data_IF_471797341792
#
_entry.id   IF_471797341792
#
_cell.length_a   1.000
_cell.length_b   1.000
_cell.length_c   1.000
_cell.angle_alpha   90.00
_cell.angle_beta   90.00
_cell.angle_gamma   90.00
#
_symmetry.space_group_name_H-M   'P 1'
#
loop_
_entity.id
_entity.type
_entity.pdbx_description
1 polymer ?
#
# COMPACT_ATOMS: atom_id res chain seq x y z
N UNK A 1 5.71 -27.44 -12.42
CA UNK A 1 4.67 -27.20 -11.06
C UNK A 1 4.64 -25.21 -11.30
N UNK A 2 3.95 -25.29 -11.76
CA UNK A 2 3.66 -23.61 -12.00
C UNK A 2 3.15 -22.79 -10.59
N UNK A 3 4.27 -22.17 -10.25
CA UNK A 3 4.39 -21.14 -9.38
C UNK A 3 3.45 -20.22 -9.74
N UNK A 4 2.26 -20.37 -9.18
CA UNK A 4 1.16 -19.13 -9.10
C UNK A 4 1.40 -17.78 -8.18
N UNK A 5 2.24 -17.33 -8.80
CA UNK A 5 2.94 -15.77 -7.59
C UNK A 5 1.79 -14.45 -7.77
N UNK A 6 0.63 -15.23 -6.94
CA UNK A 6 -0.28 -14.03 -6.85
C UNK A 6 0.39 -12.88 -6.28
N UNK A 7 0.57 -12.61 -7.86
CA UNK A 7 1.02 -10.63 -8.04
C UNK A 7 -0.01 -10.06 -7.19
N UNK A 8 0.09 -9.61 -6.00
CA UNK A 8 -0.71 -8.20 -5.59
C UNK A 8 -1.15 -7.29 -6.46
N UNK A 9 -2.25 -7.33 -6.84
CA UNK A 9 -2.78 -6.03 -7.59
C UNK A 9 -2.47 -4.87 -8.10
N UNK A 10 -1.80 -4.49 -8.58
CA UNK A 10 -0.82 -3.76 -8.54
C UNK A 10 -1.94 -2.30 -8.94
N UNK A 11 -3.32 -2.75 -8.47
CA UNK A 11 -3.52 -1.23 -8.48
C UNK A 11 -4.18 -0.51 -7.13
N UNK A 12 -3.75 -1.60 -6.32
CA UNK A 12 -3.91 -1.13 -4.48
C UNK A 12 -2.76 -0.78 -4.18
N UNK A 13 -1.43 -0.69 -4.81
CA UNK A 13 -0.13 -0.17 -4.30
C UNK A 13 -0.15 0.69 -5.29
N UNK A 14 -0.17 1.98 -4.84
CA UNK A 14 0.68 3.86 -5.52
C UNK A 14 -0.64 3.95 -5.96
N UNK A 15 -0.15 5.72 -5.86
CA UNK A 15 -1.27 6.27 -6.33
C UNK A 15 -0.33 6.79 -7.85
N UNK A 16 0.66 5.93 -8.77
CA UNK A 16 1.48 6.34 -9.67
C UNK A 16 0.11 5.71 -10.90
N UNK A 17 -0.16 4.42 -11.13
CA UNK A 17 -0.58 3.53 -12.11
C UNK A 17 -1.57 4.02 -12.48
N UNK A 18 -2.46 4.06 -14.30
CA UNK A 18 -3.06 4.80 -14.44
C UNK A 18 -4.32 4.95 -14.00
N UNK A 19 -5.72 6.20 -13.18
CA UNK A 19 -6.38 6.02 -12.37
C UNK A 19 -6.08 6.08 -11.10
N UNK A 20 -4.24 6.21 -10.82
CA UNK A 20 -4.39 6.47 -9.62
C UNK A 20 -4.09 8.02 -8.91
N UNK A 21 -4.39 8.69 -7.52
CA UNK A 21 -4.64 9.53 -7.04
C UNK A 21 -4.06 11.09 -7.69
N UNK A 22 -2.51 10.05 -7.56
CA UNK A 22 -1.32 11.09 -7.83
C UNK A 22 -1.92 12.00 -9.29
N UNK A 23 -1.75 11.10 -10.36
CA UNK A 23 -1.76 11.76 -11.83
C UNK A 23 -2.76 12.44 -11.43
N UNK A 24 -4.42 12.31 -10.65
CA UNK A 24 -5.41 13.12 -10.82
C UNK A 24 -5.38 14.35 -10.08
N UNK A 25 -4.25 14.47 -9.10
CA UNK A 25 -3.96 15.81 -8.56
C UNK A 25 -2.86 16.27 -9.44
N UNK A 26 -2.23 16.42 -10.27
CA UNK A 26 -1.57 16.36 -10.76
C UNK A 26 -2.15 17.38 -11.97
N UNK A 27 -3.07 16.46 -12.35
CA UNK A 27 -3.75 16.81 -14.01
C UNK A 27 -4.94 18.06 -13.57
N UNK A 28 -5.36 18.02 -12.53
CA UNK A 28 -6.14 19.20 -11.58
C UNK A 28 -4.97 20.72 -11.55
N UNK A 29 -4.30 20.17 -11.10
CA UNK A 29 -3.30 21.07 -10.75
C UNK A 29 -3.30 21.98 -12.13
N UNK A 30 -2.50 21.14 -12.98
CA UNK A 30 -2.47 21.83 -14.63
C UNK A 30 -3.50 22.14 -15.14
N UNK A 31 -4.39 21.73 -14.68
CA UNK A 31 -5.84 22.60 -15.69
C UNK A 31 -6.39 23.42 -14.58
N UNK A 32 -5.59 24.37 -13.55
CA UNK A 32 -6.42 25.51 -12.63
C UNK A 32 -7.69 24.95 -11.90
N UNK A 33 -7.98 23.73 -11.88
CA UNK A 33 -9.12 22.90 -11.33
C UNK A 33 -9.10 22.82 -9.32
N UNK A 34 -9.78 22.96 -8.52
CA UNK A 34 -9.66 22.38 -7.52
C UNK A 34 -9.24 20.71 -7.12
N UNK A 35 -8.18 20.61 -6.17
CA UNK A 35 -8.11 19.20 -6.31
C UNK A 35 -8.67 18.54 -5.04
N UNK A 36 -9.64 17.45 -5.71
CA UNK A 36 -11.08 16.59 -5.11
C UNK A 36 -10.34 15.41 -4.13
N UNK A 37 -10.68 15.93 -3.42
CA UNK A 37 -10.59 14.49 -2.01
C UNK A 37 -11.77 14.14 -1.53
N UNK A 38 -12.08 12.75 -1.68
CA UNK A 38 -13.32 12.13 -1.25
C UNK A 38 -13.23 12.25 0.43
N UNK A 39 -12.54 11.32 1.34
CA UNK A 39 -12.44 11.84 3.00
C UNK A 39 -10.59 12.23 3.04
N UNK A 40 -10.32 13.07 3.87
CA UNK A 40 -9.61 13.05 3.79
C UNK A 40 -8.77 12.45 4.63
N UNK A 41 -9.78 11.69 5.54
CA UNK A 41 -8.93 11.19 6.91
C UNK A 41 -8.48 9.31 6.25
N UNK A 42 -9.38 9.19 4.66
CA UNK A 42 -8.69 7.77 4.25
C UNK A 42 -7.38 7.49 4.37
N UNK A 43 -7.20 6.18 4.54
CA UNK A 43 -5.46 5.98 3.92
C UNK A 43 -5.50 5.24 2.65
N UNK A 44 -3.76 5.36 2.71
CA UNK A 44 -3.72 4.12 1.36
C UNK A 44 -1.78 3.75 1.59
N UNK A 45 -1.86 2.86 1.57
CA UNK A 45 -0.46 2.26 1.23
C UNK A 45 0.77 2.98 0.63
N UNK A 46 2.11 3.29 1.02
CA UNK A 46 2.89 4.21 -0.14
C UNK A 46 4.09 3.53 0.15
N UNK A 47 4.24 2.74 -1.09
CA UNK A 47 5.03 1.61 -2.05
C UNK A 47 5.81 2.26 -3.56
N UNK A 48 6.46 2.34 -3.53
CA UNK A 48 7.15 2.56 -5.06
C UNK A 48 7.09 1.58 -5.68
N UNK A 49 7.54 1.71 -7.44
CA UNK A 49 7.78 0.60 -8.15
C UNK A 49 8.90 -0.09 -7.69
N UNK A 50 9.63 0.35 -7.53
CA UNK A 50 11.66 -0.12 -7.00
C UNK A 50 11.14 -1.29 -6.02
N UNK A 51 10.29 -0.65 -4.59
CA UNK A 51 9.87 -1.39 -3.80
C UNK A 51 9.10 -2.68 -3.82
N UNK A 52 7.98 -2.10 -4.99
CA UNK A 52 7.30 -3.68 -5.45
C UNK A 52 8.26 -4.82 -6.40
N UNK A 53 9.27 -4.28 -6.89
CA UNK A 53 9.99 -5.12 -7.60
C UNK A 53 11.34 -5.83 -6.49
N UNK A 54 11.35 -4.98 -5.68
CA UNK A 54 11.97 -5.74 -4.21
C UNK A 54 11.80 -6.74 -3.56
N UNK A 55 10.38 -6.25 -3.58
CA UNK A 55 9.35 -7.74 -2.49
C UNK A 55 9.23 -9.04 -3.64
N UNK A 56 8.98 -8.61 -4.80
CA UNK A 56 9.09 -9.99 -5.89
C UNK A 56 10.30 -10.72 -5.62
N UNK A 57 11.30 -9.61 -5.71
CA UNK A 57 12.92 -10.41 -5.52
C UNK A 57 13.61 -11.23 -4.83
N UNK A 58 12.69 -10.51 -3.50
CA UNK A 58 12.92 -11.30 -2.22
C UNK A 58 12.29 -12.49 -1.98
N UNK A 59 10.88 -12.32 -2.67
CA UNK A 59 10.09 -13.39 -2.89
C UNK A 59 10.63 -14.57 -3.39
N UNK A 60 11.11 -14.47 -4.40
CA UNK A 60 11.97 -15.46 -5.42
C UNK A 60 13.19 -16.55 -4.37
N UNK A 61 13.50 -15.41 -3.70
CA UNK A 61 14.54 -15.99 -3.02
C UNK A 61 14.52 -16.63 -2.00
N UNK A 62 13.27 -16.65 -1.18
CA UNK A 62 12.76 -16.89 0.07
C UNK A 62 11.36 -17.38 0.40
N UNK A 63 10.82 -17.82 -1.00
CA UNK A 63 9.92 -18.54 -0.89
C UNK A 63 9.73 -19.75 -1.05
N UNK A 64 9.11 -20.63 -0.25
CA UNK A 64 8.62 -21.76 -0.64
C UNK A 64 7.11 -21.85 -2.16
N UNK A 65 6.91 -22.78 -2.25
CA UNK A 65 5.51 -23.19 -3.38
C UNK A 65 4.13 -22.82 -2.22
N UNK A 66 3.89 -21.76 -2.66
CA UNK A 66 2.72 -21.49 -1.98
C UNK A 66 2.33 -20.47 -1.16
N UNK A 67 3.55 -20.08 -0.69
CA UNK A 67 4.08 -18.56 0.13
C UNK A 67 3.53 -17.33 0.01
N UNK A 68 2.90 -16.66 0.57
CA UNK A 68 2.66 -15.15 0.54
C UNK A 68 3.18 -14.24 1.46
N UNK A 69 3.72 -13.13 0.22
CA UNK A 69 4.83 -12.12 0.78
C UNK A 69 4.18 -10.90 1.22
N UNK A 70 4.04 -10.13 2.14
CA UNK A 70 3.26 -8.61 2.45
C UNK A 70 4.60 -7.92 2.39
N UNK A 71 4.71 -6.43 2.00
CA UNK A 71 5.61 -5.62 2.44
C UNK A 71 4.77 -5.00 3.44
N UNK A 72 5.94 -4.59 4.46
CA UNK A 72 5.36 -3.39 5.56
C UNK A 72 5.36 -2.20 4.91
N UNK A 73 4.87 -1.79 4.07
CA UNK A 73 4.65 -0.29 3.40
C UNK A 73 4.27 0.28 4.70
N UNK A 74 4.68 1.95 4.72
CA UNK A 74 3.76 2.83 5.44
C UNK A 74 2.57 3.44 4.40
N UNK A 75 1.76 4.17 5.61
CA UNK A 75 0.97 4.76 4.84
C UNK A 75 0.78 5.81 4.87
N UNK A 76 -0.10 6.94 3.99
CA UNK A 76 -0.10 8.31 4.53
C UNK A 76 -1.85 8.75 4.30
N UNK A 77 -2.43 9.58 5.29
CA UNK A 77 -3.79 10.27 4.60
C UNK A 77 -4.34 11.01 3.30
N UNK A 78 -5.26 10.79 2.74
CA UNK A 78 -5.42 11.42 1.26
C UNK A 78 -5.23 13.11 1.43
N UNK A 79 -5.29 13.39 2.61
CA UNK A 79 -5.41 15.08 2.89
C UNK A 79 -3.81 15.16 2.79
N UNK A 80 -3.22 14.49 3.55
CA UNK A 80 -1.31 14.49 3.61
C UNK A 80 -1.10 14.59 2.49
N UNK A 81 -1.28 13.41 1.74
CA UNK A 81 -0.76 13.36 0.01
C UNK A 81 -1.32 14.42 -0.69
N UNK A 82 -2.67 14.96 -0.74
CA UNK A 82 -3.21 16.11 -1.70
C UNK A 82 -2.42 17.45 -1.04
N UNK A 83 -1.59 17.22 0.20
CA UNK A 83 -0.96 18.64 0.87
C UNK A 83 0.66 18.34 0.34
N UNK A 84 1.14 17.53 0.22
CA UNK A 84 2.27 17.29 -0.55
C UNK A 84 2.42 17.08 -1.67
N UNK A 85 1.69 16.73 -2.67
CA UNK A 85 1.79 17.09 -4.08
C UNK A 85 1.46 18.56 -4.24
N UNK A 86 0.39 19.43 -3.53
CA UNK A 86 0.30 20.71 -3.71
C UNK A 86 1.65 21.58 -3.57
N UNK A 87 2.32 21.14 -2.63
CA UNK A 87 3.41 21.70 -2.03
C UNK A 87 4.69 21.72 -3.16
N UNK A 88 4.87 19.97 -3.23
CA UNK A 88 6.14 19.70 -4.55
C UNK A 88 5.73 20.56 -5.88
N UNK A 89 4.61 21.00 -6.50
CA UNK A 89 4.01 21.26 -7.56
C UNK A 89 3.97 22.93 -7.49
N UNK A 90 4.08 23.97 -6.19
CA UNK A 90 4.25 24.64 -6.03
C UNK A 90 2.47 25.93 -6.11
N UNK A 91 1.95 25.07 -6.10
CA UNK A 91 0.24 25.18 -6.64
C UNK A 91 -0.45 25.85 -5.78
N UNK A 92 -1.15 26.52 -5.72
CA UNK A 92 -2.48 27.50 -5.18
C UNK A 92 -3.61 27.39 -5.23
N UNK A 93 -4.16 25.59 -5.84
CA UNK A 93 -5.17 25.45 -6.26
C UNK A 93 -5.86 24.44 -4.49
N UNK A 94 -7.19 24.92 -4.69
CA UNK A 94 -8.15 24.69 -3.07
C UNK A 94 -7.96 23.00 -3.25
N UNK A 95 -7.52 22.29 -2.36
CA UNK A 95 -8.35 21.70 -1.55
C UNK A 95 -10.03 20.93 -1.55
N UNK A 96 -10.84 20.39 -2.28
CA UNK A 96 -11.79 20.78 -2.13
C UNK A 96 -12.56 18.64 -1.66
N UNK A 97 -13.45 18.49 -0.44
CA UNK A 97 -13.67 17.59 -0.12
C UNK A 97 -14.83 17.05 -0.93
N UNK A 98 -15.17 15.92 -1.60
CA UNK A 98 -16.30 15.55 -2.66
C UNK A 98 -16.98 14.53 -1.47
N UNK A 99 -16.53 14.02 -0.29
CA UNK A 99 -17.55 12.97 0.30
C UNK A 99 -17.09 11.22 -0.52
N UNK A 100 -17.25 10.39 0.38
CA UNK A 100 -16.86 9.43 -0.33
C UNK A 100 -17.88 8.61 -1.23
N UNK A 101 -17.26 8.33 -2.57
CA UNK A 101 -17.94 6.87 -3.33
C UNK A 101 -18.60 5.85 -2.82
N UNK A 102 -19.91 5.26 -3.76
CA UNK A 102 -20.11 3.89 -2.76
C UNK A 102 -19.45 2.79 -3.05
N UNK A 103 -18.64 2.05 -2.01
CA UNK A 103 -18.11 0.98 -1.72
C UNK A 103 -16.17 1.15 -1.67
N UNK A 104 -16.45 2.76 -1.67
CA UNK A 104 -14.55 3.49 -1.25
C UNK A 104 -14.42 2.93 -0.07
N UNK A 105 -13.47 2.27 0.11
CA UNK A 105 -12.86 1.67 1.63
C UNK A 105 -11.85 3.06 2.38
N UNK A 106 -12.11 3.06 3.88
CA UNK A 106 -11.29 4.08 4.55
C UNK A 106 -9.92 3.31 4.51
N UNK A 107 -9.50 2.41 4.43
CA UNK A 107 -8.20 1.75 4.20
C UNK A 107 -7.99 0.48 3.69
N UNK A 108 -6.99 -0.08 3.15
CA UNK A 108 -6.61 -1.25 2.57
C UNK A 108 -6.20 -2.13 3.43
N UNK A 109 -6.49 -3.09 3.16
CA UNK A 109 -6.31 -4.34 4.21
C UNK A 109 -4.88 -5.29 3.49
N UNK A 110 -3.96 -5.64 3.91
CA UNK A 110 -3.02 -6.61 3.02
C UNK A 110 -2.72 -7.99 3.37
N UNK A 111 -3.41 -8.30 5.10
CA UNK A 111 -3.57 -9.37 5.60
C UNK A 111 -4.77 -9.31 6.39
N UNK A 112 -5.70 -10.50 6.46
CA UNK A 112 -7.00 -10.55 6.70
C UNK A 112 -6.04 -11.24 8.64
N UNK A 113 -6.98 -11.17 9.68
CA UNK A 113 -6.82 -11.77 11.04
C UNK A 113 -6.18 -13.54 10.66
N UNK A 114 -6.76 -13.88 9.78
CA UNK A 114 -6.36 -15.65 9.61
C UNK A 114 -4.82 -15.73 8.85
N UNK A 115 -4.47 -15.02 8.24
CA UNK A 115 -3.25 -14.40 7.33
C UNK A 115 -2.16 -14.08 8.25
N UNK A 116 -2.62 -13.18 9.57
CA UNK A 116 -1.47 -12.40 10.10
C UNK A 116 -1.43 -13.79 11.61
N UNK A 117 -2.18 -14.77 11.60
CA UNK A 117 -2.06 -15.23 12.99
C UNK A 117 -0.98 -16.29 12.23
N UNK A 118 -0.80 -16.24 10.76
CA UNK A 118 0.28 -17.21 10.50
C UNK A 118 1.34 -16.36 9.99
N UNK A 119 1.80 -15.18 10.07
CA UNK A 119 2.71 -14.47 9.30
C UNK A 119 3.70 -14.58 9.88
N UNK A 120 4.91 -14.78 9.52
CA UNK A 120 6.07 -14.53 9.92
C UNK A 120 6.57 -13.26 9.89
N UNK A 121 7.26 -12.75 10.70
CA UNK A 121 7.92 -11.33 10.88
C UNK A 121 9.03 -11.51 9.92
N UNK A 122 9.95 -11.15 9.10
CA UNK A 122 10.64 -10.99 8.08
C UNK A 122 11.69 -9.99 7.99
N UNK A 123 11.21 -8.71 9.08
CA UNK A 123 11.93 -7.91 8.84
C UNK A 123 10.56 -6.76 8.25
N UNK A 124 11.25 -6.35 7.21
CA UNK A 124 10.10 -5.32 6.11
C UNK A 124 9.50 -6.13 5.42
N UNK A 125 9.22 -7.97 5.61
CA UNK A 125 8.33 -7.90 5.01
C UNK A 125 7.54 -9.07 5.72
N UNK A 126 6.45 -9.35 5.69
CA UNK A 126 5.57 -10.92 6.45
C UNK A 126 5.61 -12.02 5.57
N UNK A 127 6.11 -12.60 5.79
CA UNK A 127 5.54 -13.67 4.90
C UNK A 127 4.34 -15.02 5.83
N UNK A 128 3.54 -15.29 4.85
CA UNK A 128 1.91 -16.27 5.22
C UNK A 128 2.43 -17.66 4.38
N UNK A 129 2.90 -18.62 5.53
CA UNK A 129 3.31 -19.70 4.76
C UNK A 129 1.86 -20.49 4.10
N UNK A 130 1.96 -20.74 3.03
CA UNK A 130 0.87 -22.11 2.25
C UNK A 130 0.35 -22.85 3.54
N UNK A 131 -1.07 -23.09 3.30
CA UNK A 131 -1.87 -24.04 4.25
C UNK A 131 -1.57 -25.86 3.53
N UNK A 132 -0.89 -26.28 3.84
CA UNK A 132 -0.26 -27.35 3.06
C UNK A 132 -1.16 -28.53 4.08
N UNK A 133 -1.95 -28.36 5.19
CA UNK A 133 -2.94 -29.10 5.99
C UNK A 133 -3.79 -29.94 4.64
N UNK A 134 -3.37 -31.56 4.86
CA UNK A 134 -4.90 -32.18 4.30
C UNK A 134 -5.63 -32.40 5.53
N UNK A 135 -6.89 -32.71 4.75
CA UNK A 135 -7.87 -32.65 5.42
C UNK A 135 -7.92 -33.46 6.78
N UNK A 136 -6.90 -33.99 7.21
CA UNK A 136 -6.64 -34.79 8.32
C UNK A 136 -7.04 -34.02 9.60
N UNK A 137 -8.05 -34.10 9.94
CA UNK A 137 -8.69 -33.31 11.50
C UNK A 137 -7.81 -34.03 12.50
N UNK A 138 -7.71 -34.65 12.98
CA UNK A 138 -6.57 -35.76 14.12
C UNK A 138 -5.27 -34.37 14.89
N UNK A 139 -5.23 -33.94 13.65
CA UNK A 139 -3.91 -32.85 14.48
C UNK A 139 -4.59 -31.44 14.87
N UNK A 140 -5.91 -31.17 14.82
CA UNK A 140 -6.49 -30.06 14.78
C UNK A 140 -6.29 -29.78 16.48
N UNK A 141 -6.70 -31.15 17.24
CA UNK A 141 -6.53 -31.32 18.90
C UNK A 141 -5.24 -30.98 19.70
N UNK A 142 -4.15 -31.17 19.22
CA UNK A 142 -3.16 -31.44 19.97
C UNK A 142 -1.89 -30.36 19.78
N UNK A 143 -1.57 -29.45 19.19
CA UNK A 143 -0.86 -28.54 19.29
C UNK A 143 -1.71 -27.22 18.92
N UNK A 144 -1.92 -25.95 20.00
CA UNK A 144 -1.94 -24.77 19.77
C UNK A 144 -0.47 -23.91 19.88
N UNK A 145 -0.37 -23.51 18.36
CA UNK A 145 0.40 -22.27 18.03
C UNK A 145 0.80 -21.56 19.13
N UNK A 146 2.01 -21.58 20.04
CA UNK A 146 2.18 -20.64 21.43
C UNK A 146 2.85 -19.17 20.41
N UNK A 147 3.29 -19.35 19.42
CA UNK A 147 3.53 -18.19 18.59
C UNK A 147 2.54 -17.25 17.47
N UNK A 148 1.41 -17.40 18.37
CA UNK A 148 0.55 -16.64 17.51
C UNK A 148 0.87 -15.39 17.23
N UNK A 149 0.83 -14.67 15.92
CA UNK A 149 1.07 -13.29 16.21
C UNK A 149 -0.28 -12.24 16.99
N UNK A 150 0.45 -11.65 17.43
CA UNK A 150 -1.18 -10.81 17.73
C UNK A 150 -1.85 -9.54 17.21
N UNK A 151 -1.30 -9.36 16.05
CA UNK A 151 -1.94 -8.42 15.23
C UNK A 151 -3.27 -9.34 14.44
N UNK A 152 -4.37 -8.45 14.75
CA UNK A 152 -5.66 -8.78 14.54
C UNK A 152 -6.15 -9.05 13.03
N UNK A 153 -4.75 -8.19 12.18
CA UNK A 153 -5.04 -7.41 10.64
C UNK A 153 -4.15 -6.79 10.35
N UNK A 154 -3.70 -6.48 9.23
CA UNK A 154 -2.98 -5.71 8.79
C UNK A 154 -2.85 -4.75 7.61
N UNK A 155 -3.48 -3.44 8.08
CA UNK A 155 -4.01 -2.34 6.63
C UNK A 155 -3.33 -1.32 7.19
N UNK A 156 -3.51 -0.04 6.52
CA UNK A 156 -3.11 1.03 5.84
C UNK A 156 -3.19 2.05 7.45
N UNK A 157 -4.30 1.92 7.88
CA UNK A 157 -4.72 2.62 9.43
C UNK A 157 -3.34 1.80 10.45
N UNK A 158 -3.06 0.74 10.16
CA UNK A 158 -1.78 0.34 11.44
C UNK A 158 -0.56 0.24 11.34
N UNK A 159 -0.31 0.60 10.25
CA UNK A 159 1.19 0.81 9.76
C UNK A 159 1.62 1.97 10.10
N UNK A 160 2.93 2.25 9.96
CA UNK A 160 3.93 3.69 10.15
C UNK A 160 3.08 4.60 9.29
N UNK A 161 2.76 6.04 9.85
CA UNK A 161 2.24 6.78 9.33
C UNK A 161 3.18 7.58 8.92
N UNK A 162 2.97 7.97 7.57
CA UNK A 162 3.89 8.95 6.75
C UNK A 162 3.29 10.64 7.42
N UNK A 163 4.66 11.30 7.95
CA UNK A 163 4.07 12.81 7.95
C UNK A 163 3.72 13.63 6.72
N UNK A 164 3.57 15.04 6.77
CA UNK A 164 3.57 15.93 5.40
C UNK A 164 5.38 15.77 4.68
N UNK A 165 6.30 16.34 5.59
CA UNK A 165 7.93 15.62 4.83
C UNK A 165 7.99 14.83 4.16
N UNK A 166 8.15 13.66 5.30
CA UNK A 166 8.21 12.38 4.57
C UNK A 166 7.51 11.68 3.12
N UNK A 167 6.30 12.16 3.19
CA UNK A 167 5.21 11.79 2.32
C UNK A 167 5.69 12.57 1.00
N UNK A 168 6.30 14.09 1.29
CA UNK A 168 6.28 14.54 0.32
C UNK A 168 8.35 14.54 -0.12
N UNK A 169 9.01 13.79 0.38
CA UNK A 169 10.29 12.99 0.24
C UNK A 169 10.30 11.88 -0.84
N UNK A 170 9.15 10.93 -0.02
CA UNK A 170 8.87 9.44 -0.67
C UNK A 170 8.27 10.08 -2.05
N UNK A 171 7.39 11.06 -2.17
CA UNK A 171 6.69 11.41 -3.78
C UNK A 171 7.61 12.19 -4.89
N UNK A 172 8.48 12.92 -4.04
CA UNK A 172 9.20 13.23 -4.89
C UNK A 172 10.55 13.01 -5.44
N UNK A 173 10.84 11.79 -4.76
CA UNK A 173 12.05 11.10 -5.48
C UNK A 173 11.11 9.75 -6.98
N UNK A 174 10.41 10.50 -6.96
CA UNK A 174 9.53 8.95 -7.75
C UNK A 174 9.57 9.53 -9.26
N UNK A 175 10.37 8.95 -10.21
CA UNK A 175 10.50 8.95 -11.68
C UNK A 175 9.68 10.07 -12.57
N UNK A 176 8.31 9.48 -12.10
CA UNK A 176 7.12 10.06 -12.60
C UNK A 176 6.73 11.59 -12.36
N UNK A 177 7.28 11.73 -10.79
CA UNK A 177 7.16 13.13 -10.47
C UNK A 177 7.91 14.11 -10.89
N UNK A 178 9.52 13.98 -11.15
CA UNK A 178 10.45 14.42 -11.58
C UNK A 178 10.03 14.62 -13.23
N UNK A 179 9.51 13.72 -14.26
CA UNK A 179 9.28 13.79 -14.69
C UNK A 179 7.99 14.69 -15.77
N UNK A 180 7.28 15.38 -14.22
CA UNK A 180 6.13 16.20 -14.55
C UNK A 180 6.44 17.26 -14.31
N UNK A 181 7.16 17.66 -13.33
CA UNK A 181 8.02 18.67 -12.87
C UNK A 181 9.12 19.49 -14.12
N UNK A 182 9.75 18.36 -14.70
CA UNK A 182 10.28 19.33 -15.39
C UNK A 182 9.78 19.74 -17.19
N UNK A 183 8.44 19.45 -16.99
CA UNK A 183 7.45 19.82 -17.92
C UNK A 183 6.75 21.14 -17.60
N UNK A 184 6.93 21.47 -16.39
CA UNK A 184 6.16 23.01 -16.18
C UNK A 184 7.48 24.09 -15.58
N UNK A 185 8.66 23.61 -15.69
CA UNK A 185 9.74 24.15 -16.06
C UNK A 185 9.81 24.97 -17.66
#
# INVERSE_FOLDING_TARGET
ATTEIYTLSLHDALPICRGSIIPLFIEQIKTGKPMTVTVPEMTRFMMSLDEAVNLVVFAFTHANPGDLFVQKAPAATIEILAQAVKEIFHADNDIQVIGARHGEKMYETLLTNEECAKAIDMGNFYRVPADNRGLNYDKYFKDGDEKRNTLTEFNSNNTKRLNLEETKEKIASLEYIQAELAKME
#
